data_IF_350315263791
#
_entry.id   IF_350315263791
#
_cell.length_a   1.000
_cell.length_b   1.000
_cell.length_c   1.000
_cell.angle_alpha   90.00
_cell.angle_beta   90.00
_cell.angle_gamma   90.00
#
_symmetry.space_group_name_H-M   'P 1'
#
loop_
_entity.id
_entity.type
_entity.pdbx_description
1 polymer ?
#
# COMPACT_ATOMS: atom_id res chain seq x y z
N UNK A 1 -66.70 35.76 26.06
CA UNK A 1 -65.05 35.85 26.57
C UNK A 1 -63.95 34.86 26.62
N UNK A 2 -63.15 34.49 25.39
CA UNK A 2 -62.18 33.67 24.68
C UNK A 2 -61.27 33.44 26.27
N UNK A 3 -60.98 32.33 26.42
CA UNK A 3 -59.43 31.92 27.28
C UNK A 3 -58.64 31.21 26.28
N UNK A 4 -57.65 31.25 26.03
CA UNK A 4 -56.69 30.75 25.46
C UNK A 4 -56.06 30.59 26.19
N UNK A 5 -55.62 28.89 26.14
CA UNK A 5 -54.61 28.26 27.08
C UNK A 5 -53.98 27.86 26.23
N UNK A 6 -52.17 28.45 26.26
CA UNK A 6 -51.67 28.54 25.38
C UNK A 6 -50.45 27.07 26.24
N UNK A 7 -50.04 25.66 25.23
CA UNK A 7 -48.67 24.62 25.19
C UNK A 7 -47.82 25.55 24.70
N UNK A 8 -47.01 25.95 26.32
CA UNK A 8 -45.55 25.76 25.99
C UNK A 8 -44.78 24.50 25.81
N UNK A 9 -44.40 24.37 24.38
CA UNK A 9 -43.48 22.97 24.00
C UNK A 9 -41.95 23.47 24.27
N UNK A 10 -41.70 22.62 25.55
CA UNK A 10 -40.21 22.50 25.50
C UNK A 10 -39.77 21.79 24.95
N UNK A 11 -38.74 22.29 24.11
CA UNK A 11 -37.79 21.75 22.92
C UNK A 11 -36.70 21.18 23.71
N UNK A 12 -36.83 20.02 24.12
CA UNK A 12 -35.37 19.44 24.49
C UNK A 12 -34.23 19.30 23.72
N UNK A 13 -33.58 19.82 23.45
CA UNK A 13 -32.48 20.11 22.42
C UNK A 13 -31.81 18.29 22.97
N UNK A 14 -31.60 17.27 22.22
CA UNK A 14 -30.84 16.22 22.52
C UNK A 14 -29.32 16.76 21.90
N UNK A 15 -28.94 17.37 22.66
CA UNK A 15 -27.04 17.30 22.34
C UNK A 15 -26.88 15.76 21.40
N UNK A 16 -26.35 15.61 20.40
CA UNK A 16 -26.06 14.17 20.12
C UNK A 16 -24.52 14.22 20.22
N UNK A 17 -24.15 13.24 21.05
CA UNK A 17 -22.86 12.84 21.31
C UNK A 17 -21.71 13.03 20.27
N UNK A 18 -20.62 14.43 20.75
CA UNK A 18 -19.87 14.55 19.97
C UNK A 18 -18.89 13.35 19.99
N UNK A 19 -19.09 12.48 19.23
CA UNK A 19 -17.87 11.20 18.26
C UNK A 19 -16.66 11.80 18.27
N UNK A 20 -15.49 11.75 19.10
CA UNK A 20 -14.17 11.98 18.72
C UNK A 20 -14.04 11.94 17.60
N UNK A 21 -13.42 12.78 16.84
CA UNK A 21 -13.16 13.07 15.71
C UNK A 21 -11.72 12.02 15.15
N UNK A 22 -12.02 10.87 14.74
CA UNK A 22 -10.84 9.98 14.36
C UNK A 22 -9.40 10.76 13.74
N UNK A 23 -9.96 11.84 13.37
CA UNK A 23 -9.19 12.97 12.26
C UNK A 23 -8.22 13.39 13.50
N UNK A 24 -8.83 14.14 14.47
CA UNK A 24 -8.14 14.85 15.33
C UNK A 24 -7.07 13.68 15.94
N UNK A 25 -7.33 12.61 15.95
CA UNK A 25 -6.49 11.71 16.66
C UNK A 25 -5.19 11.52 15.50
N UNK A 26 -5.25 11.32 14.55
CA UNK A 26 -4.86 11.58 13.38
C UNK A 26 -3.56 12.40 13.05
N UNK A 27 -4.19 13.73 13.66
CA UNK A 27 -3.44 15.49 13.51
C UNK A 27 -2.73 15.31 14.79
N UNK A 28 -3.22 14.67 15.51
CA UNK A 28 -2.40 14.59 17.35
C UNK A 28 -0.52 13.16 16.99
N UNK A 29 -1.11 12.76 16.51
CA UNK A 29 -0.19 11.16 15.80
C UNK A 29 0.46 11.86 14.79
N UNK A 30 0.20 13.03 13.86
CA UNK A 30 1.32 13.39 13.04
C UNK A 30 2.18 14.16 13.48
N UNK A 31 1.91 14.67 15.09
CA UNK A 31 2.98 15.88 15.34
C UNK A 31 3.64 15.21 16.73
N UNK A 32 3.47 13.86 16.97
CA UNK A 32 4.10 12.88 18.09
C UNK A 32 3.34 13.06 19.06
N UNK A 33 1.99 13.71 19.43
CA UNK A 33 1.28 13.85 20.05
C UNK A 33 0.55 12.21 20.83
N UNK A 34 1.44 11.68 20.85
CA UNK A 34 0.55 9.92 21.03
C UNK A 34 -0.33 9.84 21.98
N UNK A 35 -0.47 10.47 22.83
CA UNK A 35 -1.17 10.56 24.07
C UNK A 35 -2.49 11.05 23.98
N UNK A 36 -2.38 12.36 23.34
CA UNK A 36 -3.47 12.53 22.63
C UNK A 36 -4.44 12.10 21.78
N UNK A 37 -3.53 11.38 20.44
CA UNK A 37 -4.24 10.77 20.14
C UNK A 37 -5.02 9.56 19.93
N UNK A 38 -3.98 8.76 21.25
CA UNK A 38 -4.76 7.62 21.64
C UNK A 38 -5.98 7.76 22.40
N UNK A 39 -5.95 8.76 22.80
CA UNK A 39 -6.90 9.89 23.49
C UNK A 39 -8.21 9.58 22.62
N UNK A 40 -8.27 10.50 21.45
CA UNK A 40 -9.24 10.53 20.79
C UNK A 40 -9.71 8.87 20.34
N UNK A 41 -8.48 8.57 20.13
CA UNK A 41 -8.93 7.48 19.13
C UNK A 41 -10.13 6.15 20.00
N UNK A 42 -9.43 6.31 21.33
CA UNK A 42 -10.35 5.25 22.56
C UNK A 42 -11.82 5.49 22.25
N UNK A 43 -12.89 6.35 22.10
CA UNK A 43 -14.07 6.23 22.07
C UNK A 43 -15.13 5.58 21.38
N UNK A 44 -14.41 6.24 19.79
CA UNK A 44 -14.71 5.51 18.59
C UNK A 44 -14.24 4.28 18.07
N UNK A 45 -13.47 3.77 18.80
CA UNK A 45 -12.56 2.47 18.60
C UNK A 45 -13.76 1.38 19.71
N UNK A 46 -14.44 1.90 20.42
CA UNK A 46 -15.53 1.24 21.37
C UNK A 46 -16.47 1.21 21.19
N UNK A 47 -16.78 2.18 20.46
CA UNK A 47 -18.23 2.50 19.11
C UNK A 47 -18.41 1.98 18.42
N UNK A 48 -17.35 1.08 17.80
CA UNK A 48 -17.20 0.42 16.70
C UNK A 48 -16.10 1.01 15.19
N UNK A 49 -15.87 1.94 15.48
CA UNK A 49 -15.22 2.78 14.22
C UNK A 49 -13.73 2.15 13.93
N UNK A 50 -14.00 1.59 13.04
CA UNK A 50 -12.63 0.65 12.46
C UNK A 50 -11.46 1.45 11.74
N UNK A 51 -12.09 2.36 11.24
CA UNK A 51 -10.18 3.21 11.58
C UNK A 51 -9.87 3.65 12.87
N UNK A 52 -10.33 3.63 14.12
CA UNK A 52 -9.86 3.90 15.13
C UNK A 52 -9.64 3.07 16.07
N UNK A 53 -10.15 1.84 15.72
CA UNK A 53 -9.58 0.20 16.04
C UNK A 53 -8.24 0.14 15.70
N UNK A 54 -8.19 0.41 13.99
CA UNK A 54 -6.60 0.49 13.71
C UNK A 54 -6.33 1.07 14.09
N UNK A 55 -6.07 2.39 14.42
CA UNK A 55 -5.14 3.32 14.94
C UNK A 55 -4.76 3.21 16.24
N UNK A 56 -5.65 2.41 17.25
CA UNK A 56 -5.11 1.62 18.66
C UNK A 56 -4.44 0.75 18.34
N UNK A 57 -5.00 -0.28 17.29
CA UNK A 57 -4.06 -1.92 17.40
C UNK A 57 -2.80 -1.13 16.92
N UNK A 58 -2.36 0.00 15.91
CA UNK A 58 -0.94 0.36 15.41
C UNK A 58 -0.12 1.15 16.83
N UNK A 59 -0.92 2.02 17.67
CA UNK A 59 -0.35 2.38 19.07
C UNK A 59 -0.13 1.43 19.76
N UNK A 60 -0.84 -0.05 20.06
CA UNK A 60 -0.47 -0.67 20.91
C UNK A 60 0.82 -1.62 20.37
N UNK A 61 0.93 -1.62 18.93
CA UNK A 61 2.04 -2.37 18.44
C UNK A 61 3.31 -1.45 18.79
N UNK A 62 3.26 -0.42 18.50
CA UNK A 62 4.03 0.02 18.28
C UNK A 62 4.74 0.78 19.39
N UNK A 63 3.68 0.73 20.80
CA UNK A 63 4.25 1.40 22.41
C UNK A 63 4.08 2.87 22.25
N UNK A 64 3.33 3.06 21.69
CA UNK A 64 3.22 4.97 21.09
C UNK A 64 2.04 5.47 21.81
N UNK A 65 2.01 6.09 23.28
CA UNK A 65 1.17 6.85 23.67
C UNK A 65 0.18 5.86 24.50
N UNK A 66 0.64 4.46 24.40
CA UNK A 66 0.18 3.31 25.54
C UNK A 66 1.38 2.51 25.62
N UNK A 67 2.06 1.57 26.31
CA UNK A 67 2.73 0.33 26.62
C UNK A 67 2.55 -0.14 25.52
N UNK A 68 3.93 -0.91 25.23
CA UNK A 68 3.88 -2.02 24.05
C UNK A 68 3.03 -3.06 24.38
N UNK A 69 1.86 -3.67 23.31
CA UNK A 69 0.96 -4.87 24.00
C UNK A 69 0.58 -5.49 22.98
N UNK A 70 1.01 -6.55 22.40
CA UNK A 70 1.07 -7.14 20.69
C UNK A 70 -0.69 -8.02 20.66
N UNK A 71 -1.03 -8.25 22.42
CA UNK A 71 -2.38 -8.95 22.33
C UNK A 71 -3.19 -7.99 21.91
N UNK A 72 -3.03 -6.72 23.33
CA UNK A 72 -3.98 -5.80 22.19
C UNK A 72 -4.18 -5.50 20.85
N UNK A 73 -3.02 -4.58 20.60
CA UNK A 73 -2.93 -5.12 19.03
C UNK A 73 -4.06 -5.89 18.10
N UNK A 74 -3.32 -7.10 18.83
CA UNK A 74 -4.08 -8.19 17.75
C UNK A 74 -5.52 -8.61 17.79
N UNK A 75 -6.33 -7.55 18.76
CA UNK A 75 -7.81 -7.99 19.02
C UNK A 75 -8.00 -6.43 18.44
N UNK A 76 -7.49 -5.73 18.44
CA UNK A 76 -8.02 -4.35 17.79
C UNK A 76 -8.04 -4.27 16.31
N UNK A 77 -6.44 -5.12 15.90
CA UNK A 77 -6.86 -5.36 14.51
C UNK A 77 -7.81 -6.04 14.13
N UNK A 78 -8.02 -7.39 14.50
CA UNK A 78 -9.25 -8.39 14.42
C UNK A 78 -10.61 -7.62 14.57
N UNK A 79 -10.86 -6.92 15.11
CA UNK A 79 -11.71 -6.02 15.00
C UNK A 79 -12.42 -4.96 13.60
N UNK A 80 -10.99 -4.38 13.51
CA UNK A 80 -11.28 -3.51 12.36
C UNK A 80 -11.25 -4.50 11.16
N UNK A 81 -10.57 -5.72 10.80
CA UNK A 81 -10.32 -6.68 9.42
C UNK A 81 -11.52 -7.19 9.80
N UNK A 82 -12.19 -7.48 10.26
CA UNK A 82 -13.97 -8.11 10.19
C UNK A 82 -14.92 -7.12 9.75
N UNK A 83 -14.71 -6.23 10.51
CA UNK A 83 -15.37 -5.07 9.37
C UNK A 83 -14.92 -4.55 7.68
N UNK A 84 -13.76 -4.99 7.55
CA UNK A 84 -12.89 -5.56 5.90
C UNK A 84 -11.80 -4.24 5.95
N UNK A 85 -11.88 -3.19 7.11
CA UNK A 85 -10.24 -2.03 7.33
C UNK A 85 -9.66 -2.41 6.34
N UNK A 86 -9.12 -2.24 5.27
CA UNK A 86 -7.53 -2.96 3.93
C UNK A 86 -6.62 -3.38 5.59
N UNK A 87 -5.82 -1.99 5.95
CA UNK A 87 -4.72 -1.89 7.13
C UNK A 87 -4.95 -2.87 7.48
N UNK A 88 -6.23 -3.49 8.20
CA UNK A 88 -5.98 -3.69 9.62
C UNK A 88 -5.89 -5.61 9.17
N UNK A 89 -6.74 -5.98 7.76
CA UNK A 89 -6.59 -7.18 7.58
C UNK A 89 -4.83 -7.22 7.03
N UNK A 90 -4.14 -6.47 6.60
CA UNK A 90 -2.74 -6.37 6.16
C UNK A 90 -2.28 -6.90 7.47
N UNK A 91 -2.18 -5.91 8.76
CA UNK A 91 -1.72 -5.67 9.50
C UNK A 91 -2.31 -6.68 10.87
N UNK A 92 -3.12 -7.31 10.86
CA UNK A 92 -3.86 -8.87 11.64
C UNK A 92 -3.17 -10.40 11.15
N UNK A 93 -2.78 -10.13 9.90
CA UNK A 93 -2.17 -11.36 9.20
C UNK A 93 -0.75 -11.41 9.77
N UNK A 94 0.09 -10.02 9.94
CA UNK A 94 1.31 -10.23 10.48
C UNK A 94 1.43 -10.40 11.61
N UNK A 95 0.81 -9.65 12.60
CA UNK A 95 0.74 -10.00 14.10
C UNK A 95 -0.06 -11.44 14.38
N UNK A 96 -0.75 -12.27 13.61
CA UNK A 96 -0.80 -13.12 14.36
C UNK A 96 0.09 -14.20 13.54
N UNK A 97 0.46 -14.16 13.10
CA UNK A 97 2.17 -14.65 12.61
C UNK A 97 3.51 -14.41 13.68
N UNK A 98 3.04 -13.26 14.16
CA UNK A 98 4.21 -12.92 15.04
C UNK A 98 4.31 -13.13 16.44
N UNK A 99 2.69 -13.61 16.79
CA UNK A 99 2.58 -14.07 17.91
C UNK A 99 1.97 -15.84 18.03
N UNK A 100 2.52 -16.49 17.09
CA UNK A 100 2.65 -17.36 16.64
C UNK A 100 1.60 -18.32 16.17
N UNK A 101 0.64 -17.81 15.55
CA UNK A 101 -0.56 -17.80 15.27
C UNK A 101 -0.41 -18.47 13.83
N UNK A 102 0.14 -19.13 13.66
CA UNK A 102 0.45 -19.28 12.06
C UNK A 102 -0.77 -19.56 10.98
N UNK A 103 -1.67 -20.86 11.73
CA UNK A 103 -2.99 -21.40 10.88
C UNK A 103 -3.70 -20.39 10.38
N UNK A 104 -3.94 -19.48 11.51
CA UNK A 104 -5.02 -18.29 11.40
C UNK A 104 -4.32 -17.39 10.46
N UNK A 105 -3.23 -17.01 10.64
CA UNK A 105 -2.61 -16.15 9.87
C UNK A 105 -2.80 -16.32 8.03
N UNK A 106 -3.13 -17.75 8.04
CA UNK A 106 -2.51 -17.85 6.11
C UNK A 106 -3.63 -16.99 5.81
N UNK A 107 -4.84 -17.30 5.59
CA UNK A 107 -6.26 -16.49 5.02
C UNK A 107 -5.96 -15.58 5.19
N UNK A 108 -5.49 -14.40 5.73
CA UNK A 108 -5.32 -13.03 6.04
C UNK A 108 -4.06 -12.50 5.28
N UNK A 109 -2.70 -13.24 5.23
CA UNK A 109 -1.80 -13.09 4.34
C UNK A 109 -1.92 -12.97 2.86
N UNK A 110 -2.83 -14.33 2.94
CA UNK A 110 -2.85 -14.83 1.56
C UNK A 110 -4.00 -13.55 0.65
N UNK A 111 -5.00 -12.83 1.53
CA UNK A 111 -6.30 -12.04 1.09
C UNK A 111 -4.96 -11.12 0.84
N UNK A 112 -3.94 -10.50 1.69
CA UNK A 112 -3.37 -9.37 1.62
C UNK A 112 -2.64 -9.28 0.39
N UNK A 113 -1.51 -10.23 0.61
CA UNK A 113 -0.50 -10.48 -0.62
C UNK A 113 -0.99 -10.72 -2.15
N UNK A 114 -2.34 -11.17 -2.13
CA UNK A 114 -3.05 -11.44 -3.69
C UNK A 114 -3.49 -9.72 -4.05
N UNK A 115 -3.13 -8.85 -3.37
CA UNK A 115 -3.48 -7.97 -3.46
C UNK A 115 -2.13 -6.72 -3.40
N UNK A 116 -1.01 -7.51 -3.49
CA UNK A 116 0.22 -6.85 -3.67
C UNK A 116 0.63 -6.30 -2.47
N UNK A 117 0.89 -6.30 -1.42
CA UNK A 117 1.20 -5.77 0.03
C UNK A 117 2.45 -6.60 0.40
N UNK A 118 3.34 -6.47 0.09
CA UNK A 118 5.47 -6.68 -0.39
C UNK A 118 5.50 -7.70 1.06
N UNK A 119 5.18 -7.01 2.17
CA UNK A 119 5.26 -7.54 3.87
C UNK A 119 4.59 -8.81 3.67
N UNK A 120 3.38 -8.90 3.42
CA UNK A 120 2.36 -10.35 3.19
C UNK A 120 2.82 -11.46 2.21
N UNK A 121 3.27 -10.81 1.02
CA UNK A 121 3.63 -11.44 0.13
C UNK A 121 5.26 -12.62 0.61
N UNK A 122 6.23 -11.64 1.85
CA UNK A 122 7.57 -12.22 1.74
C UNK A 122 7.07 -13.21 3.15
N UNK A 123 6.52 -12.92 4.05
CA UNK A 123 6.00 -13.83 5.22
C UNK A 123 5.27 -14.89 4.66
N UNK A 124 4.01 -14.67 3.67
CA UNK A 124 3.80 -15.82 2.83
C UNK A 124 4.58 -16.59 2.19
N UNK A 125 5.28 -16.38 1.43
CA UNK A 125 6.50 -16.51 -0.01
C UNK A 125 7.73 -17.36 1.44
N UNK A 126 7.68 -16.90 2.37
CA UNK A 126 8.82 -17.61 3.83
C UNK A 126 7.63 -19.12 4.06
N UNK A 127 6.64 -19.11 4.48
CA UNK A 127 5.98 -19.84 5.00
C UNK A 127 5.62 -21.28 4.04
N UNK A 128 5.14 -20.63 2.68
CA UNK A 128 5.60 -21.43 1.37
C UNK A 128 6.52 -22.19 1.64
N UNK A 129 7.80 -21.68 1.74
CA UNK A 129 9.21 -22.19 1.68
C UNK A 129 9.66 -23.16 2.53
N UNK A 130 8.90 -22.81 3.64
CA UNK A 130 9.75 -24.22 5.27
C UNK A 130 8.75 -25.04 4.85
N UNK A 131 7.25 -24.71 4.68
CA UNK A 131 5.80 -25.62 4.63
C UNK A 131 5.75 -25.37 6.83
N UNK A 132 5.04 -24.15 7.26
CA UNK A 132 4.80 -23.61 7.74
C UNK A 132 3.59 -23.55 7.94
N UNK A 133 2.99 -23.96 8.80
CA UNK A 133 1.30 -24.11 8.35
C UNK A 133 0.57 -23.80 7.15
N UNK A 134 1.68 -24.25 5.99
CA UNK A 134 0.93 -24.19 4.90
C UNK A 134 1.82 -25.35 3.94
N UNK A 135 1.36 -26.36 3.47
CA UNK A 135 2.47 -26.90 2.56
C UNK A 135 3.20 -26.52 2.15
N UNK A 136 4.60 -27.36 1.60
CA UNK A 136 5.63 -26.40 0.84
C UNK A 136 5.60 -26.29 -0.63
N UNK A 137 5.46 -25.05 -0.97
CA UNK A 137 5.40 -24.87 -2.22
C UNK A 137 6.37 -23.77 -2.57
N UNK A 138 6.99 -24.17 -3.41
CA UNK A 138 8.62 -23.36 -3.73
C UNK A 138 8.63 -22.46 -4.72
N UNK A 139 7.64 -22.72 -6.42
CA UNK A 139 7.19 -22.08 -7.20
C UNK A 139 5.99 -20.74 -6.52
N UNK A 140 5.08 -20.65 -5.75
CA UNK A 140 4.88 -19.96 -5.34
C UNK A 140 5.21 -19.20 -4.27
N UNK A 141 6.14 -19.49 -3.51
CA UNK A 141 7.13 -19.18 -2.85
C UNK A 141 7.89 -18.27 -3.42
N UNK A 142 8.99 -18.34 -4.44
CA UNK A 142 9.60 -17.49 -5.03
C UNK A 142 8.98 -16.68 -5.86
N UNK A 143 7.94 -17.04 -6.23
CA UNK A 143 7.10 -15.78 -7.43
C UNK A 143 6.70 -14.82 -6.12
N UNK A 144 5.69 -15.04 -4.86
CA UNK A 144 5.69 -13.92 -4.08
C UNK A 144 6.80 -13.03 -3.64
N UNK A 145 8.02 -13.83 -3.32
CA UNK A 145 9.39 -13.21 -2.95
C UNK A 145 9.88 -12.18 -3.70
N UNK A 146 9.77 -12.51 -5.27
CA UNK A 146 9.85 -11.88 -6.69
C UNK A 146 9.26 -10.90 -6.41
N UNK A 147 8.13 -10.56 -6.21
CA UNK A 147 6.70 -9.61 -5.92
C UNK A 147 6.78 -8.63 -5.22
N UNK A 148 7.39 -9.23 -3.84
CA UNK A 148 7.72 -8.47 -2.51
C UNK A 148 9.41 -7.59 -2.78
N UNK A 149 10.16 -8.27 -3.83
CA UNK A 149 11.69 -7.56 -3.83
C UNK A 149 11.28 -6.98 -4.91
N UNK A 150 10.67 -6.78 -5.90
CA UNK A 150 10.02 -5.74 -6.96
C UNK A 150 9.49 -4.45 -6.52
N UNK A 151 8.73 -4.70 -5.16
CA UNK A 151 8.06 -3.75 -4.46
C UNK A 151 8.87 -2.99 -3.29
N UNK A 152 9.74 -3.39 -3.41
CA UNK A 152 11.26 -2.44 -3.27
C UNK A 152 12.01 -3.30 -1.63
N UNK A 153 11.27 -4.34 -1.30
CA UNK A 153 11.49 -4.89 0.02
C UNK A 153 13.05 -5.72 0.36
N UNK A 154 14.03 -5.07 0.57
CA UNK A 154 15.30 -5.32 0.45
C UNK A 154 15.58 -6.67 1.32
N UNK A 155 14.80 -7.09 1.89
CA UNK A 155 14.85 -8.57 3.36
C UNK A 155 14.65 -9.40 1.78
N UNK A 156 13.27 -9.17 0.96
CA UNK A 156 13.42 -10.05 0.17
C UNK A 156 14.13 -10.45 -1.07
N UNK A 157 14.67 -9.36 -1.84
CA UNK A 157 15.73 -9.36 -2.46
C UNK A 157 16.85 -10.29 -1.75
N UNK A 158 17.58 -10.25 -0.61
CA UNK A 158 18.28 -11.00 0.05
C UNK A 158 17.89 -12.35 -0.05
N UNK A 159 17.01 -13.12 0.49
CA UNK A 159 15.98 -13.94 0.73
C UNK A 159 16.12 -14.34 -0.64
N UNK A 160 15.25 -14.10 -2.14
CA UNK A 160 15.87 -14.71 -3.29
C UNK A 160 17.22 -15.18 -3.65
N UNK A 161 18.21 -14.42 -3.54
CA UNK A 161 19.45 -14.86 -3.69
C UNK A 161 19.38 -16.03 -2.61
N UNK A 162 19.16 -16.42 -1.64
CA UNK A 162 19.11 -17.63 -0.62
C UNK A 162 18.08 -18.65 -1.45
N UNK A 163 16.84 -17.99 -1.47
CA UNK A 163 16.19 -19.39 -2.47
C UNK A 163 16.65 -20.08 -3.53
N UNK A 164 17.48 -18.99 -4.22
CA UNK A 164 18.46 -19.44 -5.83
C UNK A 164 19.28 -20.98 -5.20
N UNK A 165 19.45 -21.17 -4.57
CA UNK A 165 20.52 -22.42 -3.85
C UNK A 165 19.56 -23.54 -3.79
N UNK A 166 18.20 -23.29 -3.44
CA UNK A 166 17.59 -24.69 -2.87
C UNK A 166 16.62 -24.90 -4.39
N UNK A 167 16.23 -23.93 -4.90
CA UNK A 167 14.71 -23.74 -5.84
C UNK A 167 15.39 -23.63 -7.63
N UNK A 168 14.87 -25.36 -7.90
CA UNK A 168 15.42 -25.83 -8.93
C UNK A 168 15.43 -24.77 -10.36
N UNK A 169 16.59 -24.32 -11.50
CA UNK A 169 15.86 -23.34 -12.72
C UNK A 169 14.96 -23.82 -12.94
N UNK A 170 14.19 -24.39 -13.50
CA UNK A 170 12.83 -24.84 -14.08
C UNK A 170 11.63 -24.28 -13.22
N UNK A 171 11.89 -24.29 -12.00
CA UNK A 171 10.87 -23.52 -11.19
C UNK A 171 11.07 -22.72 -11.07
N UNK A 172 11.98 -22.28 -10.62
CA UNK A 172 12.08 -20.00 -11.01
C UNK A 172 12.02 -19.55 -12.07
N UNK A 173 12.09 -20.11 -13.80
CA UNK A 173 11.49 -19.89 -14.32
C UNK A 173 9.79 -19.89 -14.31
N UNK A 174 9.13 -20.79 -14.00
CA UNK A 174 7.86 -20.81 -13.53
C UNK A 174 7.35 -20.05 -12.69
N UNK A 175 7.92 -19.65 -11.56
CA UNK A 175 7.81 -18.63 -10.57
C UNK A 175 7.71 -17.15 -10.80
N UNK A 176 8.53 -17.33 -12.20
CA UNK A 176 8.80 -15.89 -12.83
C UNK A 176 7.51 -15.22 -13.66
N UNK A 177 6.61 -16.49 -14.36
CA UNK A 177 5.67 -16.10 -14.84
C UNK A 177 4.91 -16.01 -14.02
N UNK A 178 4.48 -16.53 -12.78
CA UNK A 178 3.48 -16.85 -11.74
C UNK A 178 3.39 -15.25 -10.78
N UNK A 179 4.54 -14.75 -11.17
CA UNK A 179 4.81 -13.32 -10.16
C UNK A 179 4.25 -12.27 -11.33
N UNK A 180 4.44 -12.56 -12.67
CA UNK A 180 3.35 -11.73 -13.46
C UNK A 180 2.11 -11.73 -13.24
N UNK A 181 1.69 -13.15 -13.21
CA UNK A 181 0.04 -13.17 -13.19
C UNK A 181 -0.48 -12.59 -11.99
N UNK A 182 0.68 -12.47 -10.18
CA UNK A 182 -0.41 -12.39 -9.39
C UNK A 182 0.10 -10.57 -9.33
N UNK A 183 0.89 -9.71 -10.15
CA UNK A 183 1.28 -8.66 -10.42
C UNK A 183 -0.30 -7.89 -11.18
N UNK A 184 -0.63 -8.81 -12.31
CA UNK A 184 -1.99 -8.73 -13.00
C UNK A 184 -2.96 -8.47 -12.27
N UNK A 185 -3.23 -9.56 -11.31
CA UNK A 185 -4.18 -9.90 -10.55
C UNK A 185 -4.05 -8.64 -9.56
N UNK A 186 -3.35 -7.99 -9.06
CA UNK A 186 -3.65 -7.20 -7.76
C UNK A 186 -3.82 -5.60 -8.41
N UNK A 187 -3.43 -5.51 -9.28
CA UNK A 187 -4.22 -4.27 -10.24
C UNK A 187 -5.68 -4.32 -10.80
N UNK A 188 -6.12 -4.97 -10.69
CA UNK A 188 -7.88 -5.54 -11.21
C UNK A 188 -8.91 -4.97 -9.83
N UNK A 189 -9.82 -3.88 -10.36
CA UNK A 189 -10.63 -3.61 -8.59
C UNK A 189 -11.59 -5.38 -8.50
N UNK A 190 -11.52 -5.16 -6.92
CA UNK A 190 -12.10 -6.41 -6.34
C UNK A 190 -13.47 -6.04 -7.13
N UNK A 191 -13.95 -6.88 -7.85
CA UNK A 191 -15.91 -7.35 -8.05
C UNK A 191 -16.15 -7.80 -6.51
N UNK A 192 -17.14 -6.81 -6.39
CA UNK A 192 -18.33 -6.59 -5.13
C UNK A 192 -18.14 -8.46 -5.43
N UNK A 193 -18.34 -9.22 -3.92
CA UNK A 193 -19.18 -10.60 -3.48
C UNK A 193 -19.93 -10.55 -4.71
N UNK A 194 -20.20 -12.11 -6.06
CA UNK A 194 -21.59 -11.77 -6.63
C UNK A 194 -22.40 -12.12 -5.39
N UNK A 195 -23.71 -11.65 -5.50
CA UNK A 195 -24.75 -12.02 -5.12
C UNK A 195 -25.03 -13.45 -5.74
N UNK A 196 -25.39 -14.72 -4.60
CA UNK A 196 -26.12 -15.58 -4.98
C UNK A 196 -27.13 -15.93 -5.57
N UNK A 197 -26.38 -16.64 -7.18
CA UNK A 197 -27.07 -16.24 -7.94
C UNK A 197 -29.12 -16.46 -8.51
N UNK A 198 -29.43 -14.88 -8.62
CA UNK A 198 -31.03 -15.17 -8.72
C UNK A 198 -30.73 -15.46 -10.67
N UNK A 199 -31.55 -16.77 -10.74
CA UNK A 199 -31.86 -17.33 -11.55
C UNK A 199 -31.91 -15.74 -12.71
N UNK A 200 -31.46 -16.57 -13.64
CA UNK A 200 -31.33 -15.73 -15.48
C UNK A 200 -32.94 -15.33 -15.80
N UNK A 201 -33.15 -14.13 -15.93
CA UNK A 201 -33.76 -13.60 -16.80
C UNK A 201 -33.63 -12.65 -18.06
N UNK A 202 -34.17 -13.14 -19.20
CA UNK A 202 -33.37 -13.05 -20.65
C UNK A 202 -33.81 -11.32 -20.93
N UNK A 203 -32.71 -11.26 -21.20
CA UNK A 203 -32.32 -9.67 -21.17
C UNK A 203 -32.62 -9.47 -22.53
N UNK A 204 -33.62 -8.57 -23.45
CA UNK A 204 -34.05 -7.90 -24.58
C UNK A 204 -32.49 -6.95 -25.11
N UNK A 205 -32.79 -6.76 -26.39
CA UNK A 205 -32.00 -6.62 -27.53
C UNK A 205 -31.34 -5.05 -27.17
N UNK A 206 -30.33 -4.78 -27.16
CA UNK A 206 -29.70 -3.04 -26.77
C UNK A 206 -29.65 -2.25 -28.46
N UNK A 207 -29.99 -1.07 -27.81
CA UNK A 207 -29.81 -0.14 -29.07
C UNK A 207 -28.55 0.30 -29.76
N UNK A 208 -28.11 0.81 -30.52
CA UNK A 208 -26.85 0.80 -30.90
C UNK A 208 -25.98 2.12 -30.68
N UNK A 209 -24.91 2.33 -30.34
CA UNK A 209 -23.81 2.81 -29.67
C UNK A 209 -24.05 4.69 -30.44
N UNK A 210 -23.78 5.57 -30.10
CA UNK A 210 -23.12 6.86 -30.62
C UNK A 210 -21.70 6.89 -30.79
N UNK A 211 -21.91 7.51 -32.16
CA UNK A 211 -20.58 7.93 -32.98
C UNK A 211 -19.55 8.59 -32.03
N UNK A 212 -18.29 8.42 -32.15
CA UNK A 212 -16.93 8.97 -31.27
C UNK A 212 -16.84 10.55 -32.00
N UNK A 213 -16.56 11.57 -30.74
CA UNK A 213 -16.28 12.82 -30.79
C UNK A 213 -14.52 13.21 -31.14
N UNK A 214 -14.07 13.80 -32.15
CA UNK A 214 -12.65 13.86 -32.29
C UNK A 214 -11.51 14.58 -30.91
N UNK A 215 -10.53 13.46 -30.52
CA UNK A 215 -10.20 13.88 -29.43
C UNK A 215 -8.95 14.76 -30.08
N UNK A 216 -8.84 16.24 -29.53
CA UNK A 216 -7.76 17.21 -29.50
C UNK A 216 -6.50 16.97 -29.16
N UNK A 217 -5.14 16.92 -30.29
CA UNK A 217 -3.65 16.42 -29.97
C UNK A 217 -3.35 17.58 -28.85
N UNK A 218 -2.50 17.00 -27.59
CA UNK A 218 -1.87 17.86 -26.85
C UNK A 218 -0.80 18.68 -27.33
N UNK A 219 -0.69 19.83 -27.12
CA UNK A 219 0.55 20.49 -27.98
C UNK A 219 1.92 20.36 -26.83
N UNK A 220 3.07 20.74 -27.47
CA UNK A 220 4.72 20.03 -26.79
C UNK A 220 4.79 21.05 -26.12
N UNK A 221 5.85 20.78 -25.03
CA UNK A 221 6.60 21.24 -24.75
C UNK A 221 6.48 23.23 -23.88
N UNK A 222 5.91 22.71 -22.68
CA UNK A 222 7.02 23.88 -21.54
C UNK A 222 7.83 22.77 -20.64
N UNK A 223 9.12 22.82 -20.16
CA UNK A 223 9.37 22.04 -19.11
C UNK A 223 8.97 22.94 -17.50
N UNK A 224 7.56 22.46 -17.48
CA UNK A 224 6.72 22.69 -16.39
C UNK A 224 7.87 23.05 -15.05
N UNK A 225 7.61 23.78 -14.08
CA UNK A 225 8.34 24.08 -12.87
C UNK A 225 7.60 22.76 -11.80
N UNK A 226 7.79 21.77 -11.68
CA UNK A 226 7.29 20.45 -10.92
C UNK A 226 8.69 20.25 -10.13
N UNK A 227 7.61 19.18 -8.97
CA UNK A 227 8.06 18.92 -7.80
C UNK A 227 8.78 17.50 -7.97
N UNK A 228 8.86 16.84 -9.03
CA UNK A 228 8.84 15.49 -9.39
C UNK A 228 10.66 15.19 -9.89
N UNK A 229 11.27 14.18 -9.52
CA UNK A 229 12.32 13.81 -10.02
C UNK A 229 12.39 12.43 -10.19
N UNK A 230 12.98 11.63 -11.18
CA UNK A 230 13.92 10.15 -11.32
C UNK A 230 15.23 10.22 -10.69
N UNK A 231 15.45 9.30 -9.56
CA UNK A 231 16.45 9.33 -9.11
C UNK A 231 17.12 7.94 -10.17
N UNK A 232 18.68 7.85 -10.28
CA UNK A 232 18.66 6.75 -11.25
C UNK A 232 19.77 5.76 -10.65
N UNK A 233 19.96 6.25 -9.29
CA UNK A 233 20.90 5.28 -8.33
C UNK A 233 21.40 5.73 -7.36
N UNK A 234 22.16 5.00 -6.14
CA UNK A 234 22.84 5.14 -5.45
C UNK A 234 24.06 4.59 -5.26
N UNK A 235 25.20 5.71 -4.92
CA UNK A 235 26.39 5.23 -5.54
C UNK A 235 27.42 5.74 -4.25
N UNK A 236 28.52 4.92 -3.68
CA UNK A 236 29.17 5.16 -2.94
C UNK A 236 30.30 6.11 -3.18
N UNK A 237 30.32 5.92 -3.87
CA UNK A 237 31.39 7.01 -4.89
C UNK A 237 30.94 8.42 -6.04
N UNK A 238 30.88 9.63 -5.62
CA UNK A 238 30.29 10.51 -6.61
C UNK A 238 31.05 11.00 -8.18
N UNK A 239 31.95 10.48 -8.34
CA UNK A 239 32.54 10.41 -9.52
C UNK A 239 31.70 9.15 -10.97
N UNK A 240 31.24 8.14 -9.52
CA UNK A 240 30.31 7.30 -10.31
C UNK A 240 29.11 7.83 -10.73
N UNK A 241 28.76 8.50 -9.69
CA UNK A 241 27.22 9.08 -10.02
C UNK A 241 27.19 10.15 -11.20
N UNK A 242 28.41 11.07 -11.39
CA UNK A 242 28.79 12.04 -12.36
C UNK A 242 29.41 11.07 -13.86
N UNK A 243 29.74 10.21 -13.98
CA UNK A 243 29.93 9.71 -15.09
C UNK A 243 28.58 8.69 -15.07
N UNK A 244 27.78 8.31 -14.91
CA UNK A 244 26.18 7.40 -14.87
C UNK A 244 25.70 9.04 -15.66
N UNK A 245 25.50 10.03 -15.14
CA UNK A 245 24.73 11.44 -16.01
C UNK A 245 25.41 11.38 -17.27
N UNK A 246 26.70 11.58 -17.37
CA UNK A 246 27.64 11.89 -18.92
C UNK A 246 26.71 11.01 -19.73
N UNK A 247 26.55 9.59 -19.63
CA UNK A 247 26.01 8.53 -20.53
C UNK A 247 24.73 8.87 -20.86
N UNK A 248 24.00 9.42 -19.66
CA UNK A 248 21.94 9.50 -19.95
C UNK A 248 21.55 10.96 -20.37
N UNK A 249 22.76 12.02 -20.19
CA UNK A 249 21.83 13.09 -20.14
C UNK A 249 21.19 13.33 -21.37
N UNK A 250 21.71 12.72 -22.18
CA UNK A 250 20.81 12.98 -23.90
C UNK A 250 19.49 12.27 -24.24
N UNK A 251 19.38 11.56 -22.94
CA UNK A 251 18.24 10.43 -23.10
C UNK A 251 16.77 12.02 -21.69
N UNK A 252 17.57 12.56 -21.21
CA UNK A 252 16.62 13.55 -20.66
C UNK A 252 17.05 15.10 -20.87
N UNK A 253 16.26 15.14 -22.31
CA UNK A 253 15.94 16.67 -22.42
C UNK A 253 15.74 17.85 -21.19
N UNK A 254 16.39 18.54 -21.60
CA UNK A 254 16.04 19.89 -20.79
C UNK A 254 15.68 19.81 -19.37
N UNK A 255 16.55 18.73 -18.53
CA UNK A 255 16.34 18.17 -17.07
C UNK A 255 18.04 18.30 -17.07
N UNK A 256 17.94 18.44 -15.75
CA UNK A 256 19.19 18.81 -14.56
C UNK A 256 19.95 17.45 -13.46
N UNK A 257 20.73 16.96 -13.28
CA UNK A 257 21.27 16.39 -12.85
C UNK A 257 21.00 16.63 -11.17
N UNK A 258 20.73 16.35 -9.89
CA UNK A 258 21.00 16.49 -8.50
C UNK A 258 21.74 15.53 -7.78
N UNK A 259 22.64 15.98 -7.08
CA UNK A 259 23.79 14.74 -6.15
C UNK A 259 23.23 14.87 -4.87
N UNK A 260 22.49 13.96 -4.16
CA UNK A 260 21.83 14.19 -2.69
C UNK A 260 22.87 13.23 -2.07
N UNK A 261 23.78 14.04 -1.10
CA UNK A 261 24.88 13.24 -0.44
C UNK A 261 24.15 13.07 0.79
N UNK A 262 24.07 11.71 1.41
CA UNK A 262 24.04 11.13 2.37
C UNK A 262 24.27 9.86 3.05
N UNK A 263 24.89 10.66 4.29
CA UNK A 263 25.55 8.87 5.00
C UNK A 263 26.38 8.05 3.93
N UNK A 264 27.61 8.41 3.60
CA UNK A 264 28.30 8.50 2.24
C UNK A 264 27.74 7.51 1.31
N UNK A 265 26.80 8.00 1.16
CA UNK A 265 26.02 7.55 -0.53
C UNK A 265 25.60 8.53 -1.27
N UNK A 266 26.07 8.87 -2.71
CA UNK A 266 25.71 10.12 -3.41
C UNK A 266 24.37 9.38 -4.27
N UNK A 267 22.70 9.72 -3.72
CA UNK A 267 21.76 9.75 -4.77
C UNK A 267 21.60 10.84 -5.93
N UNK A 268 21.70 10.35 -7.18
CA UNK A 268 21.49 10.83 -8.80
C UNK A 268 19.95 11.08 -8.91
N UNK A 269 19.44 12.24 -8.72
CA UNK A 269 18.69 12.30 -9.26
C UNK A 269 18.26 13.88 -10.42
N UNK A 270 16.93 13.20 -11.35
CA UNK A 270 17.27 13.99 -12.55
C UNK A 270 15.73 14.65 -12.67
N UNK A 271 15.62 15.96 -12.94
CA UNK A 271 14.84 16.74 -12.63
C UNK A 271 14.29 18.22 -13.72
N UNK A 272 13.99 19.49 -12.87
CA UNK A 272 12.15 18.90 -12.40
C UNK A 272 11.48 18.19 -13.58
N UNK A 273 10.47 17.46 -12.94
CA UNK A 273 9.50 17.14 -13.94
C UNK A 273 8.13 17.72 -13.42
N UNK A 274 6.92 17.59 -14.58
CA UNK A 274 5.39 18.37 -13.86
C UNK A 274 4.69 17.40 -12.92
N UNK A 275 5.04 15.83 -13.28
CA UNK A 275 3.82 15.19 -12.29
C UNK A 275 5.10 13.84 -12.36
N UNK A 276 4.96 13.08 -11.68
CA UNK A 276 4.68 11.86 -10.93
C UNK A 276 4.55 10.57 -12.37
N UNK A 277 3.56 10.60 -13.16
CA UNK A 277 3.12 10.17 -14.24
C UNK A 277 4.12 10.29 -15.31
N UNK A 278 4.71 11.54 -15.80
CA UNK A 278 5.45 12.35 -16.35
C UNK A 278 7.12 11.60 -15.87
N UNK A 279 7.50 11.74 -15.04
CA UNK A 279 8.25 10.98 -14.31
C UNK A 279 8.85 9.48 -14.50
N UNK A 280 7.59 8.41 -14.13
CA UNK A 280 7.62 7.37 -14.85
C UNK A 280 7.85 6.82 -16.03
N UNK A 281 7.30 7.84 -17.06
CA UNK A 281 7.10 7.53 -18.01
C UNK A 281 8.80 8.03 -18.52
N UNK A 282 9.52 8.72 -18.39
CA UNK A 282 11.01 8.93 -18.40
C UNK A 282 11.73 8.02 -17.77
N UNK A 283 11.22 7.24 -16.67
CA UNK A 283 11.72 6.05 -16.12
C UNK A 283 11.96 4.88 -17.25
N UNK A 284 10.69 4.55 -17.65
CA UNK A 284 10.19 3.23 -18.80
C UNK A 284 11.27 3.25 -19.67
N UNK A 285 11.83 4.76 -20.60
CA UNK A 285 12.45 4.53 -21.36
C UNK A 285 14.19 4.01 -21.41
N UNK A 286 14.56 4.27 -20.39
CA UNK A 286 15.93 3.67 -19.65
C UNK A 286 16.10 2.03 -19.62
N UNK A 287 17.84 1.95 -19.56
CA UNK A 287 18.40 0.35 -18.94
C UNK A 287 18.99 0.74 -19.30
N UNK A 288 20.15 -0.04 -17.77
CA UNK A 288 18.92 -1.09 -16.98
C UNK A 288 19.20 -0.70 -15.43
N UNK A 289 18.24 -0.76 -14.99
CA UNK A 289 18.01 -0.59 -13.48
C UNK A 289 18.58 0.19 -12.32
N UNK A 290 17.74 1.22 -12.44
CA UNK A 290 17.33 1.66 -10.63
C UNK A 290 16.35 3.34 -11.12
N UNK A 291 15.61 2.81 -12.05
CA UNK A 291 14.80 4.76 -11.92
C UNK A 291 13.26 4.59 -11.28
N UNK A 292 13.59 5.74 -10.39
CA UNK A 292 12.07 5.12 -9.42
C UNK A 292 11.53 6.80 -9.22
N UNK A 293 10.74 7.66 -10.00
CA UNK A 293 9.91 8.74 -9.66
C UNK A 293 10.17 9.13 -8.32
N UNK A 294 10.95 10.33 -7.41
CA UNK A 294 10.29 10.89 -6.39
C UNK A 294 9.84 12.57 -6.15
N UNK A 295 8.96 12.48 -5.13
CA UNK A 295 9.05 13.29 -4.88
C UNK A 295 9.62 14.92 -4.18
N UNK A 296 10.33 15.85 -4.21
CA UNK A 296 11.19 16.77 -3.47
C UNK A 296 10.19 17.97 -3.36
#
# INVERSE_FOLDING_TARGET
>A
MRGAMGAALAAAMLAAPAFADVKAGVEAWARGDWTTAVGEWREPAVAGDADAQFNLGQAYKLGRGVPMNLTEAEQWYARAAQQGHRQAEENYGLILFQNGKRPEAVQWLEKSANRGEARNQFVLGTMLFNGDAVPKDWRRAYALMTRASSAGLPQAAATLAQMDRYVPLPDRQAALAMARDLERGAGRPSLPAAPEAAKATQIAKAPPAPKPVPRTAPSASSVAAGNWRVQLGAFRDAGNARRLWTEVAGQFAGRQPFYDDAGGVTRLQIGPFASSAEASRACATIRPTTCVPVKR
#
